data_IF_542964373972
#
_entry.id   IF_542964373972
#
_cell.length_a   1.000
_cell.length_b   1.000
_cell.length_c   1.000
_cell.angle_alpha   90.00
_cell.angle_beta   90.00
_cell.angle_gamma   90.00
#
_symmetry.space_group_name_H-M   'P 1'
#
loop_
_entity.id
_entity.type
_entity.pdbx_description
1 polymer ?
#
# COMPACT_ATOMS: atom_id res chain seq x y z
N UNK A 1 -49.25 -19.47 -16.89
CA UNK A 1 -48.52 -18.64 -17.84
C UNK A 1 -48.82 -16.99 -16.98
N UNK A 2 -47.48 -16.88 -16.46
CA UNK A 2 -47.54 -16.03 -15.03
C UNK A 2 -46.66 -14.90 -15.99
N UNK A 3 -47.36 -13.49 -15.63
CA UNK A 3 -46.74 -12.57 -16.95
C UNK A 3 -45.36 -11.94 -15.91
N UNK A 4 -44.08 -12.25 -15.75
CA UNK A 4 -43.24 -11.40 -15.04
C UNK A 4 -42.90 -9.77 -15.86
N UNK A 5 -43.13 -8.95 -15.92
CA UNK A 5 -43.35 -7.72 -16.84
C UNK A 5 -44.19 -6.91 -15.72
N UNK A 6 -42.99 -6.49 -14.64
CA UNK A 6 -43.57 -5.18 -13.64
C UNK A 6 -42.50 -5.25 -12.83
N UNK A 7 -41.77 -4.19 -12.63
CA UNK A 7 -40.64 -3.69 -11.10
C UNK A 7 -39.01 -4.09 -11.71
N UNK A 8 -38.51 -3.53 -12.80
CA UNK A 8 -37.49 -3.12 -11.81
C UNK A 8 -37.58 -1.46 -11.99
N UNK A 9 -37.74 -1.58 -10.56
CA UNK A 9 -37.42 0.00 -9.56
C UNK A 9 -35.94 -0.15 -9.84
N UNK A 10 -35.41 0.52 -10.68
CA UNK A 10 -34.35 1.22 -10.61
C UNK A 10 -33.90 2.05 -9.46
N UNK A 11 -33.44 1.87 -8.12
CA UNK A 11 -33.44 2.51 -6.93
C UNK A 11 -31.90 2.96 -7.87
N UNK A 12 -31.83 3.85 -7.89
CA UNK A 12 -30.51 5.25 -7.81
C UNK A 12 -30.94 5.47 -6.83
N UNK A 13 -30.09 4.42 -6.13
CA UNK A 13 -29.30 5.09 -4.80
C UNK A 13 -28.55 6.17 -5.16
N UNK A 14 -28.76 7.54 -5.46
CA UNK A 14 -27.93 8.32 -5.38
C UNK A 14 -26.91 7.98 -4.09
N UNK A 15 -25.81 7.58 -4.52
CA UNK A 15 -24.66 7.72 -3.48
C UNK A 15 -24.24 8.94 -4.10
N UNK A 16 -24.41 9.92 -2.67
CA UNK A 16 -23.80 11.32 -2.35
C UNK A 16 -22.68 11.26 -2.25
N UNK A 17 -21.91 11.26 -3.66
CA UNK A 17 -20.32 11.34 -3.12
C UNK A 17 -20.59 12.29 -2.11
N UNK A 18 -20.03 12.16 -0.77
CA UNK A 18 -20.06 13.15 0.02
C UNK A 18 -18.79 13.53 0.23
N UNK A 19 -18.59 14.74 -1.12
CA UNK A 19 -18.00 15.46 -1.00
C UNK A 19 -18.20 16.68 -0.17
N UNK A 20 -17.42 17.73 0.54
CA UNK A 20 -17.22 18.32 1.69
C UNK A 20 -17.15 19.46 1.82
N UNK A 21 -17.13 21.16 1.85
CA UNK A 21 -17.02 22.00 2.07
C UNK A 21 -16.31 22.34 3.38
N UNK A 22 -16.81 21.99 4.32
CA UNK A 22 -17.06 21.99 5.61
C UNK A 22 -17.47 20.89 6.56
N UNK A 23 -16.92 20.67 7.90
CA UNK A 23 -17.29 19.30 8.30
C UNK A 23 -18.73 19.17 8.96
N UNK A 24 -19.03 20.26 9.32
CA UNK A 24 -20.72 19.95 9.45
C UNK A 24 -21.63 19.08 8.25
N UNK A 25 -20.88 19.19 7.16
CA UNK A 25 -21.58 18.65 5.40
C UNK A 25 -21.11 16.98 6.00
N UNK A 26 -20.84 16.56 6.81
CA UNK A 26 -20.23 15.26 6.93
C UNK A 26 -20.96 14.11 8.34
N UNK A 27 -21.89 14.97 8.71
CA UNK A 27 -23.08 14.56 9.52
C UNK A 27 -23.05 15.00 11.10
N UNK A 28 -23.74 13.99 11.97
CA UNK A 28 -23.97 15.01 13.03
C UNK A 28 -22.75 14.43 14.42
N UNK A 29 -21.73 13.76 13.67
CA UNK A 29 -20.98 13.15 14.79
C UNK A 29 -19.53 13.90 14.68
N UNK A 30 -19.38 14.90 14.55
CA UNK A 30 -18.34 16.32 14.71
C UNK A 30 -18.26 15.81 16.46
N UNK A 31 -16.92 16.17 17.52
CA UNK A 31 -15.55 16.13 16.18
C UNK A 31 -15.06 15.15 15.46
N UNK A 32 -15.60 13.43 15.35
CA UNK A 32 -15.26 12.54 15.26
C UNK A 32 -15.03 12.48 13.40
N UNK A 33 -15.88 12.66 13.18
CA UNK A 33 -16.25 12.56 11.25
C UNK A 33 -15.84 14.47 10.93
N UNK A 34 -14.97 14.29 9.77
CA UNK A 34 -14.34 16.02 9.40
C UNK A 34 -14.40 15.71 8.04
N UNK A 35 -14.24 16.82 7.25
CA UNK A 35 -14.15 17.39 6.15
C UNK A 35 -12.74 17.31 5.76
N UNK A 36 -12.27 16.25 5.32
CA UNK A 36 -10.43 16.53 4.86
C UNK A 36 -9.98 16.77 3.21
N UNK A 37 -9.32 17.57 3.14
CA UNK A 37 -9.14 18.52 1.78
C UNK A 37 -7.64 18.41 1.86
N UNK A 38 -7.26 19.20 0.50
CA UNK A 38 -6.00 18.83 -0.05
C UNK A 38 -5.13 17.21 0.32
N UNK A 39 -5.67 16.34 -0.05
CA UNK A 39 -5.00 15.01 0.30
C UNK A 39 -3.76 15.25 -0.48
N UNK A 40 -2.56 14.17 -0.39
CA UNK A 40 -1.70 14.07 -0.94
C UNK A 40 -1.38 12.61 -1.02
N UNK A 41 -1.46 12.17 -2.49
CA UNK A 41 -1.79 10.55 -2.82
C UNK A 41 0.09 9.99 -3.11
N UNK A 42 0.43 9.29 -1.59
CA UNK A 42 1.92 9.15 -1.80
C UNK A 42 2.00 7.86 -3.06
N UNK A 43 3.42 7.70 -3.69
CA UNK A 43 3.49 6.88 -3.74
C UNK A 43 3.04 5.65 -4.00
N UNK A 44 2.83 4.28 -4.69
CA UNK A 44 2.44 3.00 -4.58
C UNK A 44 0.77 2.92 -4.59
N UNK A 45 0.36 1.93 -5.53
CA UNK A 45 -0.94 1.63 -5.33
C UNK A 45 -1.07 0.01 -5.43
N UNK A 46 -2.31 -0.83 -4.92
CA UNK A 46 -2.69 -2.30 -5.00
C UNK A 46 -4.04 -1.75 -5.45
N UNK A 47 -4.44 -3.33 -5.52
CA UNK A 47 -5.87 -4.15 -5.39
C UNK A 47 -6.51 -5.02 -4.28
N UNK A 48 -7.20 -4.73 -3.35
CA UNK A 48 -7.79 -5.40 -2.62
C UNK A 48 -9.05 -6.36 -3.57
N UNK A 49 -8.59 -7.51 -3.96
CA UNK A 49 -9.50 -8.02 -5.28
C UNK A 49 -10.66 -8.38 -4.27
N UNK A 50 -10.70 -8.93 -3.13
CA UNK A 50 -11.93 -9.16 -2.12
C UNK A 50 -12.83 -8.11 -2.03
N UNK A 51 -12.43 -6.94 -2.22
CA UNK A 51 -13.59 -5.71 -1.83
C UNK A 51 -13.65 -5.23 -3.13
N UNK A 52 -12.85 -5.33 -4.13
CA UNK A 52 -13.00 -4.92 -5.35
C UNK A 52 -12.22 -3.57 -5.18
N UNK A 53 -11.57 -3.02 -4.60
CA UNK A 53 -10.93 -1.67 -4.23
C UNK A 53 -9.56 -1.40 -4.82
N UNK A 54 -9.30 -0.14 -5.34
CA UNK A 54 -7.82 0.04 -5.12
C UNK A 54 -7.70 0.68 -3.68
N UNK A 55 -6.09 0.37 -3.34
CA UNK A 55 -5.95 0.28 -1.85
C UNK A 55 -4.55 1.46 -2.62
N UNK A 56 -4.54 2.44 -1.32
CA UNK A 56 -3.20 3.64 -1.65
C UNK A 56 -3.13 4.15 -0.17
N UNK A 57 -2.13 4.58 0.04
CA UNK A 57 -1.15 5.76 1.39
C UNK A 57 -1.68 6.80 0.40
N UNK A 58 -2.01 7.84 1.72
CA UNK A 58 -2.25 9.18 1.60
C UNK A 58 -1.72 10.17 3.23
N UNK A 59 -1.95 11.46 2.90
CA UNK A 59 -2.03 12.46 4.06
C UNK A 59 -2.44 13.93 3.59
N UNK A 60 -3.53 13.98 4.50
CA UNK A 60 -4.21 15.50 4.00
C UNK A 60 -3.32 15.75 4.87
N UNK A 61 -3.62 17.45 4.51
CA UNK A 61 -2.62 18.42 5.23
C UNK A 61 -3.02 18.87 6.52
N UNK A 62 -4.53 18.70 6.72
CA UNK A 62 -4.30 18.81 8.56
C UNK A 62 -4.22 17.53 9.63
N UNK A 63 -3.93 16.47 8.86
CA UNK A 63 -3.63 14.91 9.23
C UNK A 63 -2.29 14.98 9.60
N UNK A 64 -2.09 14.47 10.80
CA UNK A 64 -0.39 13.70 11.57
C UNK A 64 -0.15 12.54 11.27
N UNK A 65 -0.94 11.70 10.84
CA UNK A 65 -0.75 10.53 10.31
C UNK A 65 -1.05 10.14 9.16
N UNK A 66 0.05 9.56 8.24
CA UNK A 66 -0.57 8.96 6.90
C UNK A 66 -1.78 8.13 7.30
N UNK A 67 -2.38 7.91 6.02
CA UNK A 67 -3.98 6.94 6.17
C UNK A 67 -3.53 6.10 5.29
N UNK A 68 -4.18 4.76 5.47
CA UNK A 68 -4.51 3.77 4.21
C UNK A 68 -6.24 4.26 4.18
N UNK A 69 -6.57 4.12 2.87
CA UNK A 69 -7.69 4.75 2.17
C UNK A 69 -7.76 3.85 0.94
N UNK A 70 -8.89 3.40 0.56
CA UNK A 70 -9.30 2.97 -0.53
C UNK A 70 -10.77 3.69 -1.37
N UNK A 71 -10.50 3.14 -2.85
CA UNK A 71 -11.97 3.56 -3.33
C UNK A 71 -12.33 2.53 -4.28
N UNK A 72 -13.28 2.17 -5.03
CA UNK A 72 -13.99 0.80 -5.74
C UNK A 72 -13.31 1.28 -6.79
N UNK A 73 -13.07 -0.09 -7.49
CA UNK A 73 -12.30 0.12 -8.51
C UNK A 73 -12.56 0.65 -10.05
N UNK A 74 -14.47 0.88 -9.88
CA UNK A 74 -15.14 1.77 -10.68
C UNK A 74 -14.98 3.07 -10.67
N UNK A 75 -14.64 3.75 -9.38
CA UNK A 75 -14.71 4.80 -8.83
C UNK A 75 -16.13 5.30 -7.94
N UNK A 76 -15.99 5.79 -7.23
CA UNK A 76 -16.84 6.18 -5.77
C UNK A 76 -16.23 6.95 -4.74
N UNK A 77 -17.22 6.78 -3.51
CA UNK A 77 -16.61 7.49 -2.54
C UNK A 77 -15.44 6.99 -1.62
N UNK A 78 -13.89 7.72 -1.35
CA UNK A 78 -12.88 6.97 -0.84
C UNK A 78 -13.67 6.79 0.68
N UNK A 79 -13.01 5.58 1.18
CA UNK A 79 -13.16 4.58 2.27
C UNK A 79 -11.67 5.04 3.32
N UNK A 80 -11.85 5.09 4.71
CA UNK A 80 -10.74 5.18 5.52
C UNK A 80 -10.44 3.89 5.75
N UNK A 81 -9.49 3.23 5.79
CA UNK A 81 -9.34 2.12 5.83
C UNK A 81 -8.32 2.18 7.46
N UNK A 82 -7.58 2.75 7.80
CA UNK A 82 -6.83 3.20 9.30
C UNK A 82 -5.87 4.17 9.00
N UNK A 83 -5.53 4.77 9.92
CA UNK A 83 -4.25 5.18 10.01
C UNK A 83 -2.94 4.62 10.32
N UNK A 84 -2.03 4.90 9.93
CA UNK A 84 -0.78 4.36 9.89
C UNK A 84 0.33 5.16 10.89
N UNK A 85 0.65 4.42 11.50
CA UNK A 85 1.62 4.88 13.41
C UNK A 85 2.76 4.52 12.98
N UNK A 86 4.15 4.85 14.01
CA UNK A 86 4.92 3.82 13.96
C UNK A 86 6.19 4.38 13.40
N UNK A 87 5.71 5.53 12.91
CA UNK A 87 6.61 6.77 12.09
C UNK A 87 7.84 7.30 13.34
N UNK A 88 8.65 7.51 13.27
CA UNK A 88 9.99 8.51 14.18
C UNK A 88 10.78 9.29 13.12
N UNK A 89 11.65 9.63 14.34
CA UNK A 89 12.84 10.99 13.69
C UNK A 89 13.42 9.89 12.93
N UNK A 90 13.75 8.74 12.66
CA UNK A 90 14.81 7.89 12.01
C UNK A 90 13.91 7.37 10.86
N UNK A 91 12.87 6.99 10.90
CA UNK A 91 12.17 6.01 9.86
C UNK A 91 10.71 6.78 9.63
N UNK A 92 10.25 7.12 8.00
CA UNK A 92 9.32 7.37 7.50
C UNK A 92 8.52 6.52 6.49
N UNK A 93 7.17 6.54 6.88
CA UNK A 93 6.36 5.41 5.54
C UNK A 93 6.47 6.29 4.15
N UNK A 94 7.28 5.92 3.13
CA UNK A 94 7.32 6.84 2.22
C UNK A 94 6.20 6.31 1.00
N UNK A 95 5.99 5.26 0.54
CA UNK A 95 4.79 4.46 -0.14
C UNK A 95 4.17 3.25 0.05
N UNK A 96 3.12 2.79 -0.19
CA UNK A 96 2.79 1.57 -0.19
C UNK A 96 3.49 0.90 -1.30
N UNK A 97 4.01 -0.40 -0.97
CA UNK A 97 4.53 -1.83 -1.55
C UNK A 97 3.48 -2.43 -1.93
N UNK A 98 2.88 -3.25 -1.49
CA UNK A 98 1.59 -4.09 -1.46
C UNK A 98 0.92 -3.92 -0.14
N UNK A 99 -0.45 -5.13 -1.24
CA UNK A 99 -1.56 -4.59 0.27
C UNK A 99 -1.74 -6.02 -0.47
N UNK A 100 -2.26 -7.05 0.33
CA UNK A 100 -2.45 -8.37 0.25
C UNK A 100 -3.41 -8.69 0.60
N UNK A 101 -4.57 -8.95 -0.40
CA UNK A 101 -6.05 -8.93 -0.48
C UNK A 101 -6.68 -10.11 0.52
N UNK A 102 -6.21 -11.18 0.68
CA UNK A 102 -6.82 -11.92 1.70
C UNK A 102 -6.68 -11.93 3.64
N UNK A 103 -5.28 -11.73 2.97
CA UNK A 103 -4.77 -11.47 4.51
C UNK A 103 -5.27 -9.78 5.12
N UNK A 104 -5.21 -9.20 4.20
CA UNK A 104 -5.59 -7.34 5.04
C UNK A 104 -4.05 -6.89 5.31
N UNK A 105 -3.15 -8.01 5.02
CA UNK A 105 -1.40 -7.35 5.29
C UNK A 105 -1.17 -6.00 4.60
N UNK A 106 -0.39 -4.83 5.01
CA UNK A 106 -0.03 -3.61 4.16
C UNK A 106 1.38 -4.31 4.34
N UNK A 107 2.45 -4.33 3.40
CA UNK A 107 3.65 -3.86 3.06
C UNK A 107 4.05 -2.32 2.57
N UNK A 108 4.72 -1.82 3.21
CA UNK A 108 5.12 -0.37 2.54
C UNK A 108 6.60 -0.01 2.54
N UNK A 109 6.96 0.63 2.32
CA UNK A 109 8.46 1.45 2.25
C UNK A 109 8.17 2.55 2.90
N UNK A 110 9.98 2.33 3.79
CA UNK A 110 10.21 3.60 4.82
C UNK A 110 11.43 3.53 4.20
N UNK A 111 11.56 5.05 4.09
CA UNK A 111 12.68 5.97 3.99
C UNK A 111 13.32 5.70 5.34
N UNK A 112 14.59 5.55 5.48
CA UNK A 112 15.46 5.49 7.33
C UNK A 112 16.17 6.40 6.41
N UNK A 113 17.37 6.85 7.75
CA UNK A 113 18.58 8.20 7.15
C UNK A 113 19.40 7.15 5.95
N UNK A 114 19.82 6.39 5.99
CA UNK A 114 20.61 5.93 5.02
C UNK A 114 20.29 4.80 4.08
N UNK A 115 19.20 4.37 4.45
CA UNK A 115 18.69 3.47 3.67
C UNK A 115 17.07 3.14 3.71
N UNK A 116 16.42 2.42 2.36
CA UNK A 116 15.16 2.33 2.35
C UNK A 116 14.82 0.86 3.37
N UNK A 117 13.66 0.82 3.45
CA UNK A 117 13.27 -0.51 4.23
C UNK A 117 11.70 -0.88 4.29
N UNK A 118 11.76 -2.06 3.46
CA UNK A 118 10.50 -2.85 3.47
C UNK A 118 9.93 -3.00 4.85
N UNK A 119 8.52 -2.91 5.25
CA UNK A 119 7.97 -2.99 6.06
C UNK A 119 6.84 -3.91 6.34
N UNK A 120 6.48 -4.13 6.90
CA UNK A 120 5.32 -5.14 7.32
C UNK A 120 4.29 -3.80 8.40
N UNK A 121 2.68 -3.94 8.16
CA UNK A 121 2.61 -2.99 9.08
C UNK A 121 1.74 -3.54 9.56
N UNK A 122 1.86 -3.48 11.02
CA UNK A 122 0.65 -4.37 12.15
C UNK A 122 -0.09 -3.00 12.40
N UNK A 123 -1.66 -3.44 11.85
CA UNK A 123 -2.54 -2.59 11.92
C UNK A 123 -3.28 -2.26 13.57
N UNK A 124 -3.32 -3.60 14.26
CA UNK A 124 -3.56 -4.07 15.74
C UNK A 124 -3.09 -3.26 16.74
N UNK A 125 -1.72 -3.29 16.17
CA UNK A 125 -0.49 -2.80 17.18
C UNK A 125 -0.17 -0.75 16.75
N UNK A 126 -0.48 -0.89 15.70
CA UNK A 126 0.17 0.51 15.09
C UNK A 126 1.54 0.32 15.05
N UNK A 127 2.22 -0.86 15.21
CA UNK A 127 3.76 -0.68 15.06
C UNK A 127 4.53 -1.61 13.23
N UNK A 128 5.62 -1.33 13.22
CA UNK A 128 6.16 -1.93 12.39
C UNK A 128 6.45 -3.36 12.63
N UNK A 129 6.30 -4.42 12.19
CA UNK A 129 6.88 -5.87 12.72
C UNK A 129 7.89 -6.35 11.88
N UNK A 130 7.97 -6.91 10.70
CA UNK A 130 8.70 -7.42 9.62
C UNK A 130 9.51 -6.34 9.09
N UNK A 131 10.83 -6.20 9.07
CA UNK A 131 12.05 -4.73 8.40
C UNK A 131 12.85 -5.78 7.40
N UNK A 132 12.84 -5.51 6.57
CA UNK A 132 14.15 -5.70 5.41
C UNK A 132 14.64 -4.24 4.99
N UNK A 133 15.57 -4.16 5.24
CA UNK A 133 16.23 -2.93 4.69
C UNK A 133 16.96 -4.15 3.51
N UNK A 134 17.32 -2.73 2.71
CA UNK A 134 17.43 -3.10 1.07
C UNK A 134 18.46 -2.34 0.30
N UNK A 135 19.28 -2.75 -0.49
CA UNK A 135 20.45 -1.38 -1.11
C UNK A 135 20.27 -1.66 -2.79
N UNK A 136 20.16 -2.84 -3.38
CA UNK A 136 19.75 -3.46 -4.83
C UNK A 136 18.30 -3.88 -4.69
N UNK A 137 18.21 -4.05 -6.32
CA UNK A 137 17.18 -4.65 -6.91
C UNK A 137 16.28 -5.26 -6.22
N UNK A 138 14.89 -5.10 -5.78
CA UNK A 138 14.32 -6.26 -4.65
C UNK A 138 12.63 -6.27 -4.83
N UNK A 139 12.35 -7.29 -5.70
CA UNK A 139 10.74 -8.08 -5.22
C UNK A 139 10.68 -8.59 -4.49
N UNK A 140 9.43 -8.69 -3.89
CA UNK A 140 8.56 -9.92 -3.09
C UNK A 140 7.19 -10.16 -3.78
N UNK A 141 6.92 -11.38 -4.23
CA UNK A 141 5.69 -12.49 -4.38
C UNK A 141 5.33 -12.12 -2.98
N UNK A 142 4.03 -12.39 -2.93
CA UNK A 142 3.27 -13.57 -1.89
C UNK A 142 2.15 -14.26 -2.42
N UNK A 143 2.04 -15.49 -2.21
CA UNK A 143 0.93 -16.52 -2.24
C UNK A 143 0.54 -16.71 -1.23
N UNK A 144 -0.95 -16.35 -0.63
CA UNK A 144 -1.60 -16.00 0.37
C UNK A 144 -2.14 -17.17 0.83
N UNK A 145 -2.58 -18.06 -0.49
CA UNK A 145 -3.87 -19.29 -0.49
C UNK A 145 -2.34 -20.77 0.08
N UNK A 146 -0.95 -20.33 -0.11
CA UNK A 146 0.16 -21.36 0.17
C UNK A 146 0.90 -20.93 1.02
N UNK A 147 0.67 -19.92 2.00
CA UNK A 147 1.19 -19.24 2.84
C UNK A 147 2.90 -18.88 2.53
N UNK A 148 3.23 -18.76 1.22
CA UNK A 148 4.39 -18.85 0.71
C UNK A 148 5.21 -17.25 0.68
N UNK A 149 6.23 -17.21 0.55
CA UNK A 149 6.79 -15.71 -0.08
C UNK A 149 7.99 -16.11 -1.17
N UNK A 150 8.12 -15.36 -1.92
CA UNK A 150 8.98 -15.71 -2.88
C UNK A 150 9.79 -14.19 -3.32
N UNK A 151 11.21 -14.12 -3.34
CA UNK A 151 11.34 -13.06 -3.56
C UNK A 151 12.90 -12.78 -4.04
N UNK A 152 13.55 -12.32 -4.63
CA UNK A 152 14.61 -11.77 -5.26
C UNK A 152 15.99 -11.28 -4.26
N UNK A 153 17.42 -11.39 -4.56
CA UNK A 153 18.12 -10.76 -3.47
C UNK A 153 19.30 -10.62 -4.68
N UNK A 154 19.40 -9.98 -5.78
CA UNK A 154 20.01 -9.73 -6.91
C UNK A 154 20.52 -11.06 -7.52
N UNK A 155 21.18 -11.97 -6.85
CA UNK A 155 21.58 -13.00 -7.09
C UNK A 155 20.68 -14.48 -7.23
N UNK A 156 19.63 -14.85 -6.44
CA UNK A 156 19.11 -15.87 -6.63
C UNK A 156 17.62 -15.14 -6.62
N UNK A 157 16.70 -16.09 -6.89
CA UNK A 157 15.54 -16.25 -6.02
C UNK A 157 15.07 -17.16 -5.48
N UNK A 158 14.55 -16.43 -4.05
CA UNK A 158 14.42 -17.57 -3.09
C UNK A 158 13.11 -18.05 -2.60
N UNK A 159 12.45 -18.99 -1.32
CA UNK A 159 11.02 -18.85 -1.19
C UNK A 159 11.17 -19.17 0.30
N UNK A 160 10.02 -18.73 1.14
CA UNK A 160 10.29 -19.23 2.17
C UNK A 160 8.78 -19.80 2.37
N UNK A 161 8.33 -20.57 3.25
CA UNK A 161 6.95 -20.94 3.52
C UNK A 161 6.00 -20.24 4.54
N UNK A 162 6.10 -18.83 4.65
CA UNK A 162 5.38 -18.04 5.39
C UNK A 162 5.61 -17.33 4.75
N UNK A 163 4.91 -15.59 5.24
CA UNK A 163 4.45 -14.67 4.68
C UNK A 163 5.45 -13.63 5.82
N UNK A 164 5.85 -12.89 5.92
CA UNK A 164 6.59 -12.36 6.50
C UNK A 164 6.34 -11.47 7.25
N UNK A 165 5.85 -11.15 8.86
CA UNK A 165 4.89 -10.46 9.68
C UNK A 165 5.49 -9.62 10.54
N UNK A 166 6.52 -10.34 11.88
CA UNK A 166 7.44 -10.02 12.92
C UNK A 166 8.81 -10.16 12.89
N UNK A 167 9.57 -10.88 11.71
CA UNK A 167 10.82 -11.31 11.98
C UNK A 167 11.69 -10.99 10.60
N UNK A 168 12.91 -11.07 11.16
CA UNK A 168 14.04 -10.86 10.17
C UNK A 168 14.63 -12.13 9.27
N UNK A 169 14.76 -13.13 9.51
CA UNK A 169 14.64 -14.57 9.66
C UNK A 169 14.49 -15.11 8.05
N UNK A 170 14.28 -14.02 7.68
CA UNK A 170 13.66 -14.54 5.98
C UNK A 170 15.06 -15.14 4.98
N UNK A 171 15.96 -14.55 5.00
CA UNK A 171 17.27 -15.27 5.12
C UNK A 171 17.64 -16.87 5.43
N UNK A 172 17.44 -16.81 6.38
CA UNK A 172 18.01 -18.15 7.08
C UNK A 172 17.39 -19.12 6.74
N UNK A 173 15.72 -18.87 6.69
CA UNK A 173 14.75 -19.74 6.57
C UNK A 173 14.11 -20.33 4.79
N UNK A 174 15.28 -19.62 4.39
CA UNK A 174 15.18 -19.41 2.46
C UNK A 174 15.55 -20.38 1.71
N UNK A 175 14.78 -21.04 0.89
CA UNK A 175 15.28 -22.32 0.05
C UNK A 175 15.41 -21.32 -1.25
N UNK A 176 16.78 -21.29 -1.67
CA UNK A 176 16.91 -21.25 -3.42
C UNK A 176 16.36 -21.90 -4.31
N UNK A 177 15.52 -21.01 -4.76
CA UNK A 177 14.92 -21.94 -6.16
C UNK A 177 16.53 -21.79 -7.50
N UNK A 178 16.60 -20.21 -7.58
CA UNK A 178 17.36 -20.32 -8.89
C UNK A 178 18.60 -19.53 -9.11
N UNK A 179 19.90 -19.45 -9.14
CA UNK A 179 20.87 -18.97 -8.88
C UNK A 179 21.68 -18.41 -9.76
N UNK A 180 22.59 -17.73 -9.56
CA UNK A 180 23.69 -17.13 -10.63
C UNK A 180 23.29 -16.11 -11.68
N UNK A 181 21.85 -15.67 -11.56
CA UNK A 181 21.50 -14.63 -12.41
C UNK A 181 21.68 -12.92 -12.15
N UNK A 182 21.11 -12.40 -12.46
CA UNK A 182 21.12 -10.74 -12.22
C UNK A 182 19.29 -10.72 -12.50
N UNK A 183 18.44 -11.08 -11.11
CA UNK A 183 17.41 -10.83 -11.32
C UNK A 183 17.35 -9.69 -10.61
N UNK A 184 16.24 -8.89 -11.61
CA UNK A 184 16.02 -7.60 -11.27
C UNK A 184 14.50 -7.41 -10.28
N UNK A 185 13.15 -8.05 -10.56
CA UNK A 185 11.76 -8.61 -10.49
C UNK A 185 11.19 -9.94 -10.80
N UNK A 186 10.00 -10.22 -9.92
CA UNK A 186 9.16 -11.39 -10.04
C UNK A 186 8.13 -10.83 -10.35
N UNK A 187 7.25 -11.73 -10.89
CA UNK A 187 5.90 -12.38 -10.86
C UNK A 187 5.15 -13.76 -10.36
N UNK A 188 4.29 -13.67 -9.54
CA UNK A 188 3.75 -15.06 -9.42
C UNK A 188 2.32 -15.02 -10.36
N UNK A 189 2.28 -16.68 -10.54
CA UNK A 189 0.80 -16.72 -11.16
C UNK A 189 0.53 -18.32 -11.42
N UNK A 190 0.12 -18.41 -10.39
CA UNK A 190 -0.13 -19.95 -9.77
C UNK A 190 0.78 -20.55 -9.49
N UNK A 191 1.32 -21.52 -10.06
CA UNK A 191 2.68 -22.55 -9.75
C UNK A 191 4.04 -21.80 -10.59
N UNK A 192 3.52 -21.10 -11.57
CA UNK A 192 4.94 -20.67 -12.79
C UNK A 192 5.01 -19.14 -11.90
N UNK A 193 6.69 -18.94 -11.64
CA UNK A 193 7.60 -17.79 -11.65
C UNK A 193 7.45 -17.45 -12.76
N UNK A 194 7.82 -15.82 -12.93
CA UNK A 194 8.14 -15.30 -13.80
C UNK A 194 9.42 -14.01 -13.31
N UNK A 195 10.24 -14.64 -14.22
CA UNK A 195 11.77 -13.98 -13.84
C UNK A 195 12.25 -12.70 -14.60
N UNK A 196 12.73 -11.63 -14.05
CA UNK A 196 13.05 -10.38 -15.10
C UNK A 196 13.98 -10.18 -14.71
N UNK A 197 15.07 -10.70 -15.86
CA UNK A 197 16.79 -10.60 -15.97
C UNK A 197 17.72 -9.44 -16.89
N UNK A 198 17.58 -8.84 -16.84
CA UNK A 198 17.95 -7.47 -17.46
C UNK A 198 16.39 -7.36 -18.86
N UNK A 199 16.77 -7.47 -19.65
CA UNK A 199 15.57 -7.32 -20.93
C UNK A 199 15.36 -8.88 -21.05
N UNK A 200 15.22 -9.93 -20.40
CA UNK A 200 14.63 -11.07 -20.46
C UNK A 200 13.92 -11.67 -19.22
N UNK A 201 12.40 -12.01 -19.74
CA UNK A 201 11.56 -12.59 -18.74
C UNK A 201 11.37 -14.42 -19.09
N UNK A 202 12.07 -14.91 -17.63
CA UNK A 202 12.15 -16.01 -17.29
C UNK A 202 11.06 -17.09 -17.49
N UNK A 203 10.51 -17.99 -17.23
CA UNK A 203 9.40 -18.45 -16.83
C UNK A 203 10.31 -20.27 -16.09
N UNK A 204 9.80 -20.17 -14.57
CA UNK A 204 10.35 -21.13 -13.85
C UNK A 204 8.95 -21.39 -12.78
N UNK A 205 9.25 -22.51 -12.62
CA UNK A 205 8.27 -22.88 -11.19
C UNK A 205 8.59 -22.93 -9.87
N UNK A 206 7.84 -22.66 -8.85
CA UNK A 206 7.91 -23.10 -7.29
C UNK A 206 8.91 -23.95 -6.77
N UNK A 207 8.70 -24.75 -7.65
CA UNK A 207 9.87 -26.20 -7.25
C UNK A 207 10.87 -25.66 -7.51
N UNK A 208 10.83 -25.25 -8.53
CA UNK A 208 12.48 -25.23 -8.76
C UNK A 208 12.87 -25.47 -10.14
N UNK A 209 12.02 -25.43 -11.01
CA UNK A 209 12.39 -26.40 -11.90
C UNK A 209 13.28 -25.47 -13.10
N UNK A 210 13.93 -26.10 -14.58
CA UNK A 210 14.92 -25.37 -15.10
C UNK A 210 13.86 -23.95 -15.93
N UNK A 211 14.61 -22.98 -15.85
CA UNK A 211 14.19 -21.41 -16.26
C UNK A 211 13.86 -21.63 -17.96
N UNK A 212 12.62 -21.13 -18.35
CA UNK A 212 12.62 -21.46 -19.84
C UNK A 212 12.68 -19.51 -20.03
N UNK A 213 13.18 -18.90 -21.32
CA UNK A 213 13.02 -18.11 -22.13
C UNK A 213 11.76 -18.47 -22.62
N UNK A 214 11.06 -17.26 -21.86
CA UNK A 214 9.23 -16.66 -22.97
C UNK A 214 8.86 -15.09 -23.50
N UNK A 215 10.14 -14.27 -23.10
CA UNK A 215 10.21 -13.10 -23.50
C UNK A 215 11.84 -12.63 -23.82
N UNK A 216 11.72 -11.96 -24.86
CA UNK A 216 13.01 -11.10 -24.55
C UNK A 216 12.87 -9.79 -25.29
N UNK A 217 13.25 -8.80 -24.91
CA UNK A 217 13.83 -7.26 -25.53
C UNK A 217 14.66 -7.02 -25.95
N UNK A 218 14.86 -5.93 -26.90
CA UNK A 218 16.16 -5.22 -27.22
C UNK A 218 16.53 -4.97 -25.61
N UNK A 219 18.73 -5.48 -26.53
CA UNK A 219 19.01 -5.57 -25.34
C UNK A 219 19.78 -3.99 -24.36
N UNK A 220 19.12 -2.34 -25.35
CA UNK A 220 19.70 -1.67 -24.69
C UNK A 220 17.64 -0.93 -24.14
N UNK A 221 17.23 -1.81 -23.73
CA UNK A 221 15.70 -1.30 -23.00
C UNK A 221 15.92 -1.56 -21.30
N UNK A 222 15.56 -0.33 -20.75
CA UNK A 222 16.11 -0.57 -19.39
C UNK A 222 14.43 -0.97 -19.13
N UNK A 223 14.26 -2.29 -18.55
CA UNK A 223 13.22 -3.09 -18.12
C UNK A 223 13.39 -3.14 -16.30
N UNK A 224 12.49 -1.90 -15.67
CA UNK A 224 11.95 -1.78 -14.33
C UNK A 224 10.78 -2.49 -14.54
N UNK A 225 10.32 -2.94 -13.46
CA UNK A 225 8.51 -3.48 -13.38
C UNK A 225 8.22 -4.61 -14.21
N UNK A 226 7.58 -5.38 -13.78
CA UNK A 226 7.15 -6.44 -14.22
C UNK A 226 5.94 -6.96 -13.01
N UNK A 227 4.90 -6.98 -13.77
CA UNK A 227 3.12 -7.92 -13.41
C UNK A 227 2.97 -8.90 -14.29
N UNK A 228 2.48 -10.13 -14.10
CA UNK A 228 2.11 -10.70 -14.63
C UNK A 228 0.36 -11.47 -14.39
N UNK A 229 -0.28 -11.09 -15.49
CA UNK A 229 -1.86 -11.49 -15.99
C UNK A 229 -2.19 -13.05 -16.56
N UNK A 230 -3.03 -13.66 -15.89
CA UNK A 230 -4.13 -14.60 -16.43
C UNK A 230 -3.33 -14.57 -18.09
N UNK A 231 -3.12 -13.35 -19.09
CA UNK A 231 -3.22 -13.41 -20.14
C UNK A 231 -2.20 -12.33 -20.91
N UNK A 232 -1.61 -11.82 -19.75
CA UNK A 232 0.05 -10.94 -20.35
C UNK A 232 0.54 -10.53 -19.79
N UNK A 233 1.98 -10.19 -20.11
CA UNK A 233 3.09 -9.65 -19.45
C UNK A 233 2.59 -8.13 -19.59
N UNK A 234 2.82 -7.50 -18.61
CA UNK A 234 2.62 -5.68 -18.10
C UNK A 234 4.03 -5.23 -17.65
N UNK A 235 4.41 -4.20 -18.52
CA UNK A 235 6.16 -4.12 -17.71
C UNK A 235 6.20 -2.39 -18.12
N UNK A 236 7.64 -2.44 -17.46
CA UNK A 236 7.62 -0.73 -17.91
C UNK A 236 8.88 -0.97 -19.01
N UNK A 237 9.29 -0.28 -20.34
CA UNK A 237 9.94 -0.03 -21.41
C UNK A 237 10.51 1.31 -21.36
N UNK A 238 11.54 2.01 -20.65
CA UNK A 238 11.76 3.55 -21.09
C UNK A 238 10.72 4.23 -19.56
N UNK A 239 9.72 4.71 -21.09
CA UNK A 239 8.75 5.67 -20.54
C UNK A 239 8.17 5.07 -20.59
N UNK A 240 7.80 4.38 -21.40
CA UNK A 240 6.41 3.33 -21.52
C UNK A 240 5.93 2.49 -20.69
N UNK A 241 4.43 2.15 -20.29
CA UNK A 241 4.06 0.99 -19.87
C UNK A 241 3.57 0.31 -21.22
N UNK A 242 3.94 -1.08 -21.24
CA UNK A 242 3.76 -1.91 -22.73
C UNK A 242 2.45 -2.97 -21.93
N UNK A 243 1.49 -4.13 -22.82
CA UNK A 243 1.44 -4.89 -22.54
C UNK A 243 1.66 -5.73 -23.81
N UNK A 244 2.27 -7.15 -23.77
CA UNK A 244 2.97 -8.47 -24.45
C UNK A 244 1.81 -9.56 -24.09
N UNK A 245 1.38 -10.71 -24.90
CA UNK A 245 0.36 -11.64 -24.47
C UNK A 245 0.94 -12.83 -23.89
N UNK A 246 0.97 -13.29 -23.01
CA UNK A 246 1.63 -14.53 -21.89
C UNK A 246 2.16 -15.04 -22.75
N UNK A 247 2.16 -15.58 -24.14
CA UNK A 247 2.75 -16.64 -24.91
C UNK A 247 4.04 -15.98 -25.92
N UNK A 248 4.49 -14.79 -25.15
CA UNK A 248 5.29 -13.90 -25.58
C UNK A 248 5.65 -13.18 -26.99
N UNK A 249 4.92 -13.00 -27.89
CA UNK A 249 5.10 -12.79 -28.86
C UNK A 249 4.91 -11.35 -29.30
N UNK A 250 6.18 -10.54 -29.12
CA UNK A 250 5.93 -9.33 -29.39
C UNK A 250 5.40 -8.42 -30.63
N UNK A 251 5.23 -9.10 -31.42
CA UNK A 251 4.33 -9.02 -32.87
C UNK A 251 3.35 -8.43 -32.37
N UNK A 252 2.64 -8.68 -31.08
CA UNK A 252 1.16 -8.34 -30.43
C UNK A 252 1.22 -7.23 -29.14
N UNK A 253 2.65 -6.72 -29.42
CA UNK A 253 3.26 -5.82 -28.16
C UNK A 253 2.27 -4.71 -28.58
N UNK A 254 1.64 -4.09 -27.23
CA UNK A 254 1.02 -2.86 -27.23
C UNK A 254 1.43 -1.88 -26.14
N UNK A 255 1.78 -0.54 -26.31
CA UNK A 255 2.06 0.37 -25.75
C UNK A 255 0.45 0.98 -25.02
N UNK A 256 0.47 0.72 -23.59
CA UNK A 256 -0.93 0.86 -22.98
C UNK A 256 -0.64 2.46 -22.29
N UNK A 257 0.34 2.66 -21.81
CA UNK A 257 1.01 4.33 -21.55
C UNK A 257 2.11 4.95 -22.26
N UNK A 258 2.09 6.14 -22.61
CA UNK A 258 3.75 6.54 -23.17
C UNK A 258 3.98 7.92 -22.72
N UNK A 259 5.13 7.71 -22.67
CA UNK A 259 6.43 9.28 -21.71
C UNK A 259 5.31 9.67 -20.85
N UNK A 260 5.57 8.51 -19.66
CA UNK A 260 5.55 8.74 -18.30
C UNK A 260 7.12 9.33 -17.57
N UNK A 261 6.85 10.39 -17.40
CA UNK A 261 8.04 11.46 -16.83
C UNK A 261 8.16 11.25 -15.05
N UNK A 262 7.17 10.35 -14.50
CA UNK A 262 7.60 10.12 -13.14
C UNK A 262 7.44 9.08 -13.02
N UNK A 263 7.94 7.89 -11.97
CA UNK A 263 7.73 6.72 -11.15
C UNK A 263 6.33 6.67 -10.56
N UNK A 264 5.32 6.15 -11.69
CA UNK A 264 4.23 5.47 -12.17
C UNK A 264 4.01 4.37 -10.65
N UNK A 265 3.55 4.68 -9.90
CA UNK A 265 2.93 2.62 -9.16
C UNK A 265 1.86 2.46 -9.95
N UNK A 266 2.33 1.58 -10.57
CA UNK A 266 1.28 0.41 -11.44
C UNK A 266 0.86 -0.70 -10.68
N UNK A 267 -0.20 -1.32 -10.97
CA UNK A 267 -0.77 -2.35 -10.62
C UNK A 267 -1.73 -3.20 -11.99
N UNK A 268 -2.08 -4.43 -12.15
CA UNK A 268 -3.14 -4.41 -12.87
C UNK A 268 -3.80 -5.70 -12.51
N UNK A 269 -5.52 -5.30 -12.44
CA UNK A 269 -6.54 -6.18 -12.27
C UNK A 269 -7.74 -6.28 -12.90
N UNK A 270 -8.57 -7.11 -12.95
CA UNK A 270 -9.58 -7.18 -13.92
C UNK A 270 -9.28 -6.86 -15.40
N UNK A 271 -8.33 -6.81 -15.97
CA UNK A 271 -7.99 -6.25 -17.61
C UNK A 271 -8.08 -4.98 -17.42
N UNK A 272 -7.65 -4.55 -16.61
CA UNK A 272 -7.34 -3.10 -16.22
C UNK A 272 -5.90 -2.57 -15.48
N UNK A 273 -4.81 -1.65 -16.12
CA UNK A 273 -3.76 -1.17 -15.54
C UNK A 273 -4.21 0.22 -14.30
N UNK A 274 -4.24 -0.19 -12.92
CA UNK A 274 -4.57 0.87 -12.20
C UNK A 274 -2.92 1.74 -11.72
N UNK A 275 -2.95 3.39 -11.69
CA UNK A 275 -2.02 3.80 -11.91
C UNK A 275 -2.22 5.42 -11.39
N UNK A 276 -1.25 5.71 -10.78
CA UNK A 276 -1.44 7.24 -10.02
C UNK A 276 -0.30 7.89 -10.74
N UNK A 277 -1.21 9.45 -10.98
CA UNK A 277 -0.40 10.54 -11.88
C UNK A 277 -0.94 11.80 -11.42
N UNK A 278 0.37 12.11 -10.60
CA UNK A 278 0.48 13.24 -9.72
C UNK A 278 -0.44 12.61 -8.15
N UNK A 279 -1.23 13.69 -8.33
CA UNK A 279 -2.72 13.58 -7.10
C UNK A 279 -3.75 12.36 -7.74
N UNK A 280 -3.48 11.96 -8.40
CA UNK A 280 -5.28 11.50 -9.66
C UNK A 280 -4.72 10.04 -9.48
N UNK A 281 -5.73 8.82 -8.95
CA UNK A 281 -5.66 7.45 -9.31
C UNK A 281 -6.66 6.94 -10.52
N UNK A 282 -5.87 6.76 -11.65
CA UNK A 282 -6.40 6.48 -13.07
C UNK A 282 -6.42 4.73 -13.35
N UNK A 283 -7.09 4.52 -14.05
CA UNK A 283 -7.66 2.94 -14.69
C UNK A 283 -7.34 3.39 -16.36
N UNK A 284 -7.13 2.35 -16.80
CA UNK A 284 -6.54 2.07 -18.43
C UNK A 284 -6.63 0.83 -18.63
N UNK A 285 -7.30 0.30 -19.56
CA UNK A 285 -7.99 -1.03 -20.28
C UNK A 285 -6.67 -1.72 -20.94
N UNK A 286 -5.88 -2.98 -20.40
CA UNK A 286 -4.89 -3.32 -20.85
C UNK A 286 -4.83 -3.96 -22.78
N UNK A 287 -5.90 -5.04 -22.23
CA UNK A 287 -6.48 -5.95 -23.29
C UNK A 287 -6.86 -5.53 -24.64
N UNK A 288 -7.28 -4.01 -25.28
CA UNK A 288 -7.93 -3.52 -26.05
C UNK A 288 -7.33 -1.98 -25.94
N UNK A 289 -8.07 -1.06 -27.04
CA UNK A 289 -8.10 0.12 -26.73
C UNK A 289 -9.08 1.06 -26.22
N UNK A 290 -9.06 1.94 -25.39
CA UNK A 290 -9.65 2.62 -24.64
C UNK A 290 -9.77 3.59 -23.50
N UNK A 291 -10.08 4.50 -23.39
CA UNK A 291 -10.05 6.18 -22.40
C UNK A 291 -9.04 5.56 -21.43
N UNK A 292 -8.70 6.46 -21.00
CA UNK A 292 -8.23 6.58 -19.88
C UNK A 292 -9.69 7.16 -18.66
N UNK A 293 -9.64 6.28 -17.53
CA UNK A 293 -10.43 6.79 -16.74
C UNK A 293 -9.88 7.43 -15.45
N UNK A 294 -10.59 8.38 -14.87
CA UNK A 294 -9.98 9.10 -13.32
C UNK A 294 -11.03 8.70 -12.27
N UNK A 295 -10.37 7.34 -11.57
CA UNK A 295 -10.91 6.66 -10.32
C UNK A 295 -11.56 7.68 -9.21
N UNK A 296 -10.48 8.37 -9.27
CA UNK A 296 -10.08 9.43 -7.95
C UNK A 296 -9.39 10.68 -8.12
N UNK A 297 -9.84 12.17 -7.91
CA UNK A 297 -9.01 13.48 -8.12
C UNK A 297 -8.67 13.69 -6.73
N UNK A 298 -7.49 13.86 -6.09
CA UNK A 298 -7.15 14.50 -5.47
C UNK A 298 -7.17 15.85 -5.35
N UNK A 299 -6.83 16.35 -6.17
CA UNK A 299 -6.58 17.99 -6.48
C UNK A 299 -8.00 18.44 -6.64
N UNK A 300 -9.32 17.65 -6.64
CA UNK A 300 -10.85 18.49 -6.25
C UNK A 300 -10.68 19.62 -5.40
N UNK A 301 -11.85 20.31 -5.39
CA UNK A 301 -11.61 21.36 -4.54
C UNK A 301 -12.39 20.85 -3.14
N UNK A 302 -13.56 20.11 -3.50
CA UNK A 302 -14.32 19.48 -1.99
C UNK A 302 -13.27 18.66 -1.54
N UNK A 303 -13.45 18.73 -0.36
CA UNK A 303 -12.85 17.58 0.46
C UNK A 303 -13.61 15.97 0.67
N UNK A 304 -13.18 15.09 1.62
CA UNK A 304 -13.97 13.78 1.77
C UNK A 304 -14.43 13.70 3.54
N UNK A 305 -15.17 13.43 3.42
CA UNK A 305 -16.05 13.32 4.72
C UNK A 305 -15.37 11.96 5.49
N UNK A 306 -14.36 11.76 5.98
CA UNK A 306 -13.65 10.52 6.56
C UNK A 306 -13.33 10.83 8.41
N UNK A 307 -13.42 9.44 9.28
CA UNK A 307 -13.04 9.73 10.73
C UNK A 307 -11.79 10.52 10.70
N UNK A 308 -11.95 11.48 11.98
CA UNK A 308 -11.09 11.01 12.99
C UNK A 308 -9.58 10.74 13.13
N UNK A 309 -8.32 11.00 12.82
CA UNK A 309 -7.47 9.92 13.07
C UNK A 309 -6.69 8.71 14.03
N UNK A 310 -7.24 7.73 13.76
CA UNK A 310 -7.50 6.28 14.36
C UNK A 310 -8.74 6.08 14.77
N UNK A 311 -9.84 6.96 14.47
CA UNK A 311 -11.39 6.49 15.01
C UNK A 311 -11.74 5.65 13.65
N UNK A 312 -12.04 4.51 14.04
CA UNK A 312 -13.06 3.80 13.42
C UNK A 312 -14.67 3.85 13.75
N UNK A 313 -15.81 3.03 12.70
CA UNK A 313 -17.01 2.89 12.84
C UNK A 313 -17.88 3.70 11.80
N UNK A 314 -19.31 3.62 11.63
CA UNK A 314 -19.77 4.08 11.09
C UNK A 314 -20.13 5.58 11.12
N UNK A 315 -20.07 5.58 12.74
CA UNK A 315 -19.83 6.97 13.40
C UNK A 315 -18.54 7.78 13.80
N UNK A 316 -17.57 7.16 13.38
CA UNK A 316 -15.84 7.73 13.54
C UNK A 316 -15.65 7.91 15.12
N UNK A 317 -16.95 6.79 16.06
CA UNK A 317 -16.36 7.29 17.61
C UNK A 317 -15.90 6.25 18.04
N UNK A 318 -15.04 5.06 17.54
CA UNK A 318 -15.05 3.89 18.08
C UNK A 318 -13.11 4.12 18.19
N UNK A 319 -12.70 3.75 19.63
CA UNK A 319 -11.25 4.36 19.79
C UNK A 319 -11.41 2.89 20.99
N UNK A 320 -10.52 2.33 20.76
CA UNK A 320 -10.42 0.99 21.92
C UNK A 320 -9.35 1.05 23.02
N UNK A 321 -9.88 1.49 24.29
CA UNK A 321 -9.28 2.76 25.14
C UNK A 321 -8.34 1.09 26.21
N UNK A 322 -8.51 0.09 25.67
CA UNK A 322 -7.78 -0.95 26.03
C UNK A 322 -6.60 -1.13 25.38
N UNK A 323 -6.66 -0.76 24.01
CA UNK A 323 -5.12 -0.58 23.21
C UNK A 323 -4.71 0.46 22.52
N UNK A 324 -5.64 1.82 22.91
CA UNK A 324 -5.48 3.04 22.67
C UNK A 324 -5.22 3.97 23.45
N UNK A 325 -5.08 5.22 23.17
CA UNK A 325 -4.61 6.08 24.02
C UNK A 325 -5.87 7.47 23.25
N UNK A 326 -6.68 8.22 23.15
CA UNK A 326 -7.56 9.23 22.62
C UNK A 326 -7.02 10.44 23.69
N UNK A 327 -6.46 11.47 22.66
CA UNK A 327 -6.50 12.66 23.06
C UNK A 327 -6.90 13.75 22.01
N UNK A 328 -6.68 15.58 22.33
CA UNK A 328 -7.17 16.28 21.59
C UNK A 328 -6.01 17.22 20.80
N UNK A 329 -6.40 17.46 20.29
CA UNK A 329 -5.37 18.81 19.01
C UNK A 329 -5.90 19.38 18.48
N UNK A 330 -6.09 21.07 18.72
CA UNK A 330 -6.65 21.75 18.11
C UNK A 330 -8.38 21.59 18.14
N UNK A 331 -8.82 21.04 18.94
CA UNK A 331 -10.12 20.68 19.01
C UNK A 331 -10.71 19.24 18.54
N UNK A 332 -9.58 18.63 17.54
CA UNK A 332 -9.93 17.62 16.79
C UNK A 332 -9.11 15.93 17.69
N UNK A 333 -10.42 15.09 17.88
CA UNK A 333 -10.06 13.98 18.16
C UNK A 333 -8.67 13.38 17.63
N UNK A 334 -7.92 12.19 18.24
CA UNK A 334 -6.75 11.47 17.77
C UNK A 334 -7.28 10.23 18.80
N UNK A 335 -6.95 9.44 17.94
CA UNK A 335 -6.78 7.97 18.92
C UNK A 335 -5.54 6.88 18.48
N UNK A 336 -4.53 7.08 19.08
CA UNK A 336 -3.22 6.51 18.83
C UNK A 336 -3.06 5.10 19.60
N UNK A 337 -2.41 3.97 19.28
CA UNK A 337 -2.29 2.94 19.67
C UNK A 337 -1.35 3.33 21.06
N UNK A 338 -1.57 2.20 21.62
CA UNK A 338 -0.20 1.70 23.20
C UNK A 338 0.59 1.32 22.46
N UNK A 339 1.93 1.19 22.70
CA UNK A 339 2.99 0.06 22.89
C UNK A 339 2.48 -0.66 23.89
N UNK A 340 3.34 -2.22 24.08
CA UNK A 340 3.36 -2.95 24.95
C UNK A 340 3.56 -2.19 26.52
N UNK A 341 4.71 -1.23 26.72
CA UNK A 341 4.68 -0.51 27.53
C UNK A 341 3.74 0.51 27.99
N UNK A 342 2.57 0.42 27.32
CA UNK A 342 1.26 1.14 27.51
C UNK A 342 2.10 2.68 27.68
N UNK A 343 2.71 3.56 26.96
CA UNK A 343 3.10 4.78 26.47
C UNK A 343 1.79 4.72 24.93
N UNK A 344 1.87 5.34 24.54
CA UNK A 344 0.90 5.82 23.08
C UNK A 344 2.71 5.88 22.18
N UNK A 345 1.98 5.04 20.77
CA UNK A 345 2.83 5.02 19.97
C UNK A 345 3.70 6.47 19.12
N UNK A 346 2.52 7.64 19.40
CA UNK A 346 2.97 8.39 19.39
C UNK A 346 2.67 9.52 20.46
N UNK A 347 3.34 10.72 20.61
CA UNK A 347 3.19 11.66 21.52
C UNK A 347 2.87 13.07 21.25
N UNK A 348 2.02 13.98 22.15
CA UNK A 348 2.49 15.58 21.27
C UNK A 348 3.45 16.10 22.62
N UNK A 349 2.93 15.61 23.86
CA UNK A 349 3.38 16.72 25.10
C UNK A 349 4.19 15.77 25.96
N UNK A 350 4.79 16.46 27.12
CA UNK A 350 5.13 15.28 27.96
C UNK A 350 4.63 14.52 29.20
N UNK A 351 3.15 15.71 28.94
CA UNK A 351 2.38 14.38 30.04
C UNK A 351 1.48 13.35 29.30
N UNK A 352 1.54 12.83 28.25
CA UNK A 352 1.35 11.63 27.81
C UNK A 352 2.78 10.39 28.03
N UNK A 353 4.24 10.98 28.50
CA UNK A 353 5.18 10.60 28.48
C UNK A 353 5.26 10.04 29.73
N UNK A 354 4.75 9.70 30.73
CA UNK A 354 5.30 9.85 31.85
C UNK A 354 6.16 10.59 32.40
N UNK A 355 6.15 11.75 32.61
CA UNK A 355 6.35 12.82 33.08
C UNK A 355 6.08 13.04 34.82
N UNK A 356 7.48 12.71 35.56
CA UNK A 356 8.83 14.00 34.95
C UNK A 356 10.02 12.86 34.20
N UNK A 357 9.54 11.62 34.38
CA UNK A 357 10.48 10.98 34.08
C UNK A 357 10.79 10.32 31.90
N UNK A 358 10.14 10.48 31.48
CA UNK A 358 9.48 10.69 30.29
C UNK A 358 9.36 11.97 29.85
N UNK A 359 9.51 12.23 28.71
CA UNK A 359 9.31 13.45 27.72
C UNK A 359 8.60 13.07 26.17
N UNK A 360 8.02 14.04 25.75
CA UNK A 360 7.73 13.57 24.34
C UNK A 360 8.47 14.52 23.64
N UNK A 361 9.26 13.61 22.08
CA UNK A 361 10.05 14.41 21.81
C UNK A 361 10.44 13.64 20.04
N UNK A 362 10.81 14.50 19.28
CA UNK A 362 10.77 14.13 18.00
C UNK A 362 10.07 15.57 16.82
N UNK A 363 10.29 15.39 15.83
CA UNK A 363 9.81 16.62 15.09
C UNK A 363 8.05 17.01 15.07
N UNK A 364 7.85 17.55 14.64
CA UNK A 364 6.18 17.96 15.16
C UNK A 364 5.31 17.10 14.99
N UNK A 365 5.18 16.69 13.30
CA UNK A 365 4.23 15.63 12.77
C UNK A 365 4.94 13.73 13.22
N UNK A 366 5.50 14.29 14.05
CA UNK A 366 6.64 12.53 14.58
C UNK A 366 7.41 12.66 15.96
N UNK A 367 6.31 12.74 16.72
CA UNK A 367 7.08 12.80 18.16
C UNK A 367 6.73 11.52 19.06
N UNK A 368 7.47 10.93 19.32
CA UNK A 368 7.34 9.48 20.24
C UNK A 368 7.87 9.77 21.82
N UNK A 369 7.38 9.14 22.70
CA UNK A 369 8.05 8.83 24.14
C UNK A 369 9.01 8.17 24.43
N UNK A 370 9.91 8.99 25.04
CA UNK A 370 11.67 8.88 25.82
C UNK A 370 11.95 8.73 26.84
N UNK A 371 12.48 8.45 27.53
CA UNK A 371 12.88 8.49 28.93
C UNK A 371 14.23 9.74 29.30
N UNK A 372 13.62 10.42 29.83
CA UNK A 372 15.25 10.80 30.33
C UNK A 372 16.21 10.62 30.72
N UNK A 373 17.24 11.02 30.76
CA UNK A 373 18.49 10.50 31.39
C UNK A 373 18.59 10.63 32.65
N UNK A 374 18.72 8.87 33.13
CA UNK A 374 18.54 8.62 34.68
C UNK A 374 17.36 7.57 34.81
N UNK A 375 16.11 7.74 33.98
CA UNK A 375 15.42 6.94 34.36
C UNK A 375 15.48 5.74 33.21
N UNK A 376 15.05 4.39 33.38
CA UNK A 376 14.89 3.07 33.11
C UNK A 376 13.67 2.70 33.11
N UNK A 377 13.61 1.45 32.26
CA UNK A 377 12.88 0.75 32.24
C UNK A 377 11.41 0.75 31.13
N UNK A 378 10.77 -0.11 31.32
CA UNK A 378 9.78 0.38 29.94
C UNK A 378 8.80 1.88 30.29
N UNK A 379 8.59 2.17 30.79
CA UNK A 379 7.68 3.42 31.35
C UNK A 379 8.38 4.50 31.48
N UNK A 380 9.54 4.30 31.45
CA UNK A 380 10.71 5.79 31.73
C UNK A 380 10.45 5.72 33.44
N UNK A 381 10.55 4.95 34.29
CA UNK A 381 10.79 4.62 35.91
C UNK A 381 11.95 5.18 36.60
#
# INVERSE_FOLDING_TARGET
MIDYKKYIIITALVSICLACDQDWQCGNTQPYQQCKKNINILMGLDVDSESGRVVFIALYSEDKFKRLLSIPIIGGPIKYEYSLFGESSYSRIDHLYRYLSYSKQLYQFSNEIRFFSLNAYLPNTGSIGFTRNFRDPFEMEFDEQSQKTYFTDYTSVRKVNYIPVYSDTLYENSQILYRDGNYCDIALLGENLYILSSNIIYKGSVYGDQLVKVLEEDENLFFPYLKVTATHFIYMIDTDIVAVPLNGFLSQKRVILSNIFNPIAITAYGGYIYFIEGNVIKRKLYIHDGPIEVLYDGNKPNGDCLCAEGFSSINCQECNNSTHYSYFVDGKPQCVPLLSNGLPSQCINDSQCNSPHGYCYGYQDRMTCICKYGATGYKCQ
#
